data_IF_251233762799
#
_entry.id   IF_251233762799
#
_cell.length_a   1.000
_cell.length_b   1.000
_cell.length_c   1.000
_cell.angle_alpha   90.00
_cell.angle_beta   90.00
_cell.angle_gamma   90.00
#
_symmetry.space_group_name_H-M   'P 1'
#
loop_
_entity.id
_entity.type
_entity.pdbx_description
1 polymer ?
#
# COMPACT_ATOMS: atom_id res chain seq x y z
N UNK A 1 18.53 -8.11 12.10
CA UNK A 1 16.95 -7.83 12.24
C UNK A 1 16.42 -7.03 12.11
N UNK A 2 15.73 -7.48 10.99
CA UNK A 2 14.72 -5.89 10.19
C UNK A 2 13.21 -5.72 11.80
N UNK A 3 13.39 -4.37 11.60
CA UNK A 3 12.07 -4.11 12.93
C UNK A 3 10.86 -4.40 12.25
N UNK A 4 10.07 -4.30 13.23
CA UNK A 4 8.71 -4.91 12.87
C UNK A 4 7.80 -3.54 12.33
N UNK A 5 8.06 -2.74 12.51
CA UNK A 5 7.45 -0.85 11.96
C UNK A 5 8.07 -0.96 10.31
N UNK A 6 9.53 -1.50 10.30
CA UNK A 6 10.01 -1.19 8.85
C UNK A 6 9.38 -2.28 8.23
N UNK A 7 9.07 -3.98 8.94
CA UNK A 7 8.78 -4.93 8.39
C UNK A 7 6.66 -4.44 7.34
N UNK A 8 6.20 -3.72 8.27
CA UNK A 8 4.64 -3.25 8.07
C UNK A 8 4.98 -2.42 6.98
N UNK A 9 5.91 -0.88 7.17
CA UNK A 9 5.87 -0.13 5.76
C UNK A 9 6.70 -0.73 4.94
N UNK A 10 7.58 -1.59 4.42
CA UNK A 10 7.51 -2.40 3.61
C UNK A 10 6.77 -3.00 2.76
N UNK A 11 5.45 -3.76 3.59
CA UNK A 11 4.26 -4.22 3.02
C UNK A 11 3.34 -3.40 2.20
N UNK A 12 3.63 -1.92 3.19
CA UNK A 12 2.39 -0.83 2.77
C UNK A 12 3.04 -0.80 1.07
N UNK A 13 4.18 -0.58 1.24
CA UNK A 13 5.13 0.39 -0.37
C UNK A 13 4.77 -0.77 -1.25
N UNK A 14 4.93 -2.04 -1.13
CA UNK A 14 4.85 -3.52 -2.46
C UNK A 14 3.54 -3.44 -2.53
N UNK A 15 2.51 -3.43 -1.59
CA UNK A 15 1.10 -3.70 -1.54
C UNK A 15 1.10 -2.56 -2.76
N UNK A 16 1.90 -1.38 -2.83
CA UNK A 16 1.06 0.07 -3.37
C UNK A 16 1.58 -0.37 -5.02
N UNK A 17 2.83 -0.55 -4.75
CA UNK A 17 3.68 -0.68 -6.45
C UNK A 17 2.94 -2.03 -7.07
N UNK A 18 2.57 -3.06 -6.21
CA UNK A 18 1.79 -4.46 -7.34
C UNK A 18 0.46 -3.94 -7.10
N UNK A 19 -0.20 -3.43 -6.58
CA UNK A 19 -1.47 -2.58 -6.70
C UNK A 19 -2.35 -3.93 -6.33
N UNK A 20 -1.87 -4.86 -5.13
CA UNK A 20 -2.67 -6.07 -5.16
C UNK A 20 -2.23 -6.45 -3.87
N UNK A 21 -3.20 -6.97 -2.70
CA UNK A 21 -2.82 -7.66 -1.58
C UNK A 21 -1.69 -8.64 -1.77
N UNK A 22 -2.73 -9.58 -2.81
CA UNK A 22 -2.35 -11.11 -3.08
C UNK A 22 -1.17 -10.87 -3.42
N UNK A 23 -1.14 -10.08 -4.31
CA UNK A 23 0.56 -9.73 -4.84
C UNK A 23 1.66 -9.38 -4.18
N UNK A 24 1.17 -8.42 -2.94
CA UNK A 24 2.32 -7.92 -2.16
C UNK A 24 2.34 -9.63 -0.81
N UNK A 25 1.52 -10.10 -0.99
CA UNK A 25 1.60 -11.65 0.18
C UNK A 25 2.74 -12.48 -0.56
N UNK A 26 2.03 -12.77 -2.08
CA UNK A 26 3.29 -13.59 -2.79
C UNK A 26 4.84 -13.09 -2.80
N UNK A 27 4.85 -12.25 -3.12
CA UNK A 27 6.10 -11.64 -3.23
C UNK A 27 6.70 -11.12 -1.93
N UNK A 28 6.29 -10.98 -0.45
CA UNK A 28 7.06 -10.94 0.18
C UNK A 28 6.71 -12.57 1.10
N UNK A 29 5.97 -13.46 0.85
CA UNK A 29 5.92 -14.90 1.21
C UNK A 29 5.24 -14.78 2.58
N UNK A 30 3.83 -14.00 2.56
CA UNK A 30 3.10 -13.43 3.53
C UNK A 30 1.45 -13.90 2.92
N UNK A 31 0.77 -14.44 4.44
CA UNK A 31 -0.48 -14.88 3.45
C UNK A 31 -0.99 -12.97 3.49
N UNK A 32 -2.45 -13.09 2.38
CA UNK A 32 -2.72 -11.87 2.28
C UNK A 32 -3.69 -10.93 3.91
N UNK A 33 -4.10 -12.10 4.65
CA UNK A 33 -4.18 -11.30 5.91
C UNK A 33 -3.43 -10.77 6.65
N UNK A 34 -1.88 -11.29 6.35
CA UNK A 34 -0.95 -10.97 7.25
C UNK A 34 -0.53 -9.45 6.81
N UNK A 35 -0.65 -9.35 5.10
CA UNK A 35 -0.25 -7.98 4.59
C UNK A 35 -1.36 -7.13 4.92
N UNK A 36 -2.70 -7.44 5.03
CA UNK A 36 -3.84 -6.29 5.17
C UNK A 36 -3.43 -5.97 6.51
N UNK A 37 -3.03 -7.00 8.01
CA UNK A 37 -3.08 -6.47 9.12
C UNK A 37 -1.64 -5.85 9.58
N UNK A 38 -0.38 -5.91 8.71
CA UNK A 38 0.39 -4.80 8.66
C UNK A 38 0.07 -3.67 8.18
N UNK A 39 -0.68 -3.66 6.99
CA UNK A 39 -1.40 -2.20 7.33
C UNK A 39 -2.02 -1.29 7.77
N UNK A 40 -2.85 -2.35 8.24
CA UNK A 40 -4.22 -1.80 9.28
C UNK A 40 -3.46 -1.34 10.56
N UNK A 41 -2.63 -1.92 10.91
CA UNK A 41 -1.52 -1.46 11.92
C UNK A 41 -0.94 0.02 11.81
N UNK A 42 -0.29 0.07 10.81
CA UNK A 42 -0.02 1.38 10.53
C UNK A 42 -0.49 2.45 10.73
N UNK A 43 -2.23 2.04 9.80
CA UNK A 43 -2.74 3.14 9.40
C UNK A 43 -3.40 3.66 11.41
N UNK A 44 -3.48 2.26 12.33
CA UNK A 44 -4.40 2.81 13.68
C UNK A 44 -3.24 3.44 14.39
N UNK A 45 -1.60 3.20 14.19
CA UNK A 45 -0.60 3.69 14.89
C UNK A 45 -0.41 4.85 14.05
N UNK A 46 -0.61 5.88 13.28
CA UNK A 46 -0.68 6.55 12.66
C UNK A 46 -2.10 7.59 12.95
N UNK A 47 -2.89 7.11 12.72
CA UNK A 47 -4.30 7.34 13.06
C UNK A 47 -4.60 7.91 11.46
N UNK A 48 -4.29 7.34 10.65
CA UNK A 48 -4.62 7.91 9.14
C UNK A 48 -5.18 6.93 8.46
N UNK A 49 -5.94 7.12 7.22
CA UNK A 49 -6.35 5.94 6.34
C UNK A 49 -5.56 5.98 5.44
N UNK A 50 -4.46 4.94 5.13
CA UNK A 50 -3.73 5.04 3.98
C UNK A 50 -3.95 4.85 2.41
N UNK A 51 -4.62 3.50 2.75
CA UNK A 51 -5.61 2.88 1.50
C UNK A 51 -7.11 2.09 1.75
N UNK A 52 -7.56 1.72 0.93
CA UNK A 52 -8.70 2.02 0.77
C UNK A 52 -9.19 0.62 -0.11
N UNK A 53 -9.54 0.07 -0.05
CA UNK A 53 -10.31 -1.66 -0.90
C UNK A 53 -11.28 -1.45 -1.64
N UNK A 54 -12.10 -1.67 -2.46
CA UNK A 54 -13.20 -2.02 -3.80
C UNK A 54 -12.89 -2.86 -4.42
N UNK A 55 -13.83 -3.16 -5.62
CA UNK A 55 -14.03 -4.18 -6.29
C UNK A 55 -12.72 -3.85 -7.39
N UNK A 56 -12.51 -3.01 -7.49
CA UNK A 56 -11.70 -2.49 -8.74
C UNK A 56 -10.52 -2.88 -8.25
N UNK A 57 -10.20 -2.75 -6.72
CA UNK A 57 -8.16 -2.48 -6.39
C UNK A 57 -8.42 -2.06 -5.08
N UNK A 58 -7.41 -1.10 -5.06
CA UNK A 58 -6.82 -0.93 -4.48
C UNK A 58 -6.68 0.81 -4.48
N UNK A 59 -7.24 1.69 -3.88
CA UNK A 59 -6.88 2.77 -3.82
C UNK A 59 -6.31 3.69 -3.07
N UNK A 60 -5.32 4.36 -3.11
CA UNK A 60 -4.31 5.00 -2.08
C UNK A 60 -4.76 6.53 -1.77
N UNK A 61 -4.72 6.71 -0.73
CA UNK A 61 -5.77 8.14 -0.18
C UNK A 61 -4.48 9.19 -0.05
N UNK A 62 -4.50 10.58 0.30
CA UNK A 62 -3.98 11.25 -0.32
C UNK A 62 -2.77 11.41 1.00
N UNK A 63 -3.14 11.01 2.01
CA UNK A 63 -2.12 10.74 3.14
C UNK A 63 -1.27 9.26 3.29
N UNK A 64 -1.74 7.98 2.49
CA UNK A 64 -0.95 6.97 2.35
C UNK A 64 -0.32 7.88 0.79
N UNK A 65 0.00 8.66 0.10
CA UNK A 65 0.43 8.79 -0.72
C UNK A 65 1.96 9.71 -0.14
N UNK A 66 1.84 10.38 0.75
CA UNK A 66 2.62 11.29 1.79
C UNK A 66 3.45 10.12 2.54
N UNK A 67 2.73 9.15 2.44
CA UNK A 67 3.67 8.35 3.11
C UNK A 67 5.06 7.34 2.53
N UNK A 68 4.34 7.59 1.19
CA UNK A 68 5.41 6.91 0.83
C UNK A 68 7.10 8.11 0.15
N UNK A 69 8.03 6.95 0.13
CA UNK A 69 9.59 7.99 -0.04
C UNK A 69 9.32 8.55 -1.55
N UNK A 70 9.19 7.91 -2.53
CA UNK A 70 8.96 7.89 -3.20
C UNK A 70 7.71 7.50 -4.38
N UNK A 71 7.67 8.49 -5.76
CA UNK A 71 6.16 7.84 -6.42
C UNK A 71 6.65 6.32 -6.86
N UNK A 72 6.07 5.44 -6.57
CA UNK A 72 6.07 4.23 -7.69
C UNK A 72 5.90 4.05 -8.94
N UNK A 73 6.84 3.48 -9.76
CA UNK A 73 6.87 3.42 -11.19
C UNK A 73 5.53 3.64 -12.60
N UNK A 74 4.93 2.36 -11.65
CA UNK A 74 3.44 2.56 -12.33
C UNK A 74 2.56 3.81 -11.98
N UNK A 75 3.02 4.81 -11.08
CA UNK A 75 2.16 6.06 -10.41
C UNK A 75 2.82 7.10 -12.13
N UNK A 76 4.10 6.97 -12.27
CA UNK A 76 4.93 7.72 -12.98
C UNK A 76 4.58 7.52 -14.80
N UNK A 77 4.64 6.11 -14.72
CA UNK A 77 3.87 5.71 -16.09
C UNK A 77 2.38 6.08 -16.87
N UNK A 78 1.74 5.64 -15.65
CA UNK A 78 -0.12 6.01 -15.98
C UNK A 78 -0.55 7.29 -15.05
N UNK A 79 -0.31 8.49 -15.05
CA UNK A 79 -0.30 9.46 -14.32
C UNK A 79 -1.91 9.69 -14.15
N UNK A 80 -2.45 9.54 -15.79
CA UNK A 80 -3.69 9.43 -15.94
C UNK A 80 -4.73 8.43 -15.08
N UNK A 81 -4.36 7.26 -15.33
CA UNK A 81 -4.83 6.14 -14.56
C UNK A 81 -4.43 6.07 -13.18
N UNK A 82 -3.49 6.50 -12.92
CA UNK A 82 -3.57 6.70 -11.10
C UNK A 82 -4.37 7.48 -10.84
N UNK A 83 -4.63 8.56 -11.56
CA UNK A 83 -6.08 9.57 -11.05
C UNK A 83 -7.04 8.87 -10.70
N UNK A 84 -7.83 8.13 -11.84
CA UNK A 84 -9.00 7.53 -11.55
C UNK A 84 -8.76 6.23 -10.74
N UNK A 85 -7.29 5.63 -10.44
CA UNK A 85 -7.25 4.16 -9.44
C UNK A 85 -6.92 4.78 -7.71
N UNK A 86 -6.20 5.67 -8.33
CA UNK A 86 -5.68 6.14 -7.21
C UNK A 86 -5.94 7.14 -6.17
N UNK A 87 -6.18 8.08 -6.88
CA UNK A 87 -6.39 9.34 -6.19
C UNK A 87 -8.31 9.06 -5.57
N UNK A 88 -8.22 9.42 -4.72
CA UNK A 88 -9.55 9.91 -3.74
C UNK A 88 -10.05 11.44 -3.82
#
# INVERSE_FOLDING_TARGET
MIDSNLQKYIAFVITVELGSFSGAAEALNYSQSGISRMIADIEKESHLTLMERDRIGIRLTSDGLRLLPYAPASFAVNSGSFRSRWMI
#
